data_IF_411073720854
#
_entry.id   IF_411073720854
#
_cell.length_a   1.000
_cell.length_b   1.000
_cell.length_c   1.000
_cell.angle_alpha   90.00
_cell.angle_beta   90.00
_cell.angle_gamma   90.00
#
_symmetry.space_group_name_H-M   'P 1'
#
loop_
_entity.id
_entity.type
_entity.pdbx_description
1 polymer ?
2 polymer ?
3 water ?
#
loop_
_entity_poly.entity_id
_entity_poly.type
_entity_poly.pdbx_seq_one_letter_code
_entity_poly.pdbx_strand_id
2 'polyribonucleotide' 'UUUUUUU' ?
#
# COMPACT_ATOMS: atom_id res chain seq x y z
N UNK A 9 -20.80 -13.77 4.96
CA UNK A 9 -20.43 -12.97 6.17
C UNK A 9 -19.14 -12.17 5.93
N UNK A 10 -18.20 -12.76 5.19
CA UNK A 10 -16.93 -12.10 4.90
C UNK A 10 -17.13 -10.74 4.22
N UNK A 11 -18.02 -10.69 3.24
CA UNK A 11 -18.29 -9.45 2.52
C UNK A 11 -18.78 -8.38 3.49
N UNK A 12 -19.78 -8.73 4.30
CA UNK A 12 -20.31 -7.80 5.27
C UNK A 12 -19.24 -7.39 6.28
N UNK A 13 -18.40 -8.34 6.68
CA UNK A 13 -17.34 -8.04 7.63
C UNK A 13 -16.34 -7.08 7.02
N UNK A 14 -16.04 -7.27 5.74
CA UNK A 14 -15.09 -6.39 5.07
C UNK A 14 -15.64 -4.98 5.05
N UNK A 15 -16.95 -4.85 4.81
CA UNK A 15 -17.58 -3.54 4.76
C UNK A 15 -17.51 -2.86 6.13
N UNK A 16 -17.73 -3.65 7.18
CA UNK A 16 -17.68 -3.14 8.54
C UNK A 16 -16.26 -2.66 8.87
N UNK A 17 -15.26 -3.47 8.53
CA UNK A 17 -13.86 -3.10 8.79
C UNK A 17 -13.52 -1.79 8.10
N UNK A 18 -13.81 -1.72 6.80
CA UNK A 18 -13.49 -0.52 6.04
C UNK A 18 -14.19 0.72 6.56
N UNK A 19 -15.45 0.58 6.96
CA UNK A 19 -16.20 1.73 7.46
C UNK A 19 -15.64 2.23 8.78
N UNK A 20 -15.33 1.31 9.70
CA UNK A 20 -14.80 1.72 10.99
C UNK A 20 -13.37 2.24 10.82
N UNK A 21 -12.57 1.54 10.03
CA UNK A 21 -11.21 2.00 9.78
C UNK A 21 -11.22 3.38 9.12
N UNK A 22 -12.28 3.70 8.38
CA UNK A 22 -12.34 5.03 7.78
C UNK A 22 -12.57 6.05 8.89
N UNK A 23 -13.51 5.75 9.80
CA UNK A 23 -13.81 6.68 10.90
C UNK A 23 -12.57 7.04 11.69
N UNK A 24 -11.81 6.02 12.09
CA UNK A 24 -10.59 6.21 12.88
C UNK A 24 -9.34 6.42 12.04
N UNK A 25 -9.51 6.59 10.73
CA UNK A 25 -8.37 6.75 9.84
C UNK A 25 -7.68 8.11 9.87
N UNK A 26 -6.54 8.17 9.20
CA UNK A 26 -5.72 9.38 9.11
C UNK A 26 -6.43 10.58 8.49
N UNK A 27 -7.38 10.33 7.60
CA UNK A 27 -8.08 11.45 6.97
C UNK A 27 -9.24 11.98 7.77
N UNK A 28 -10.13 11.09 8.18
CA UNK A 28 -11.31 11.51 8.91
C UNK A 28 -11.10 11.88 10.38
N UNK A 29 -10.36 11.06 11.11
CA UNK A 29 -10.18 11.32 12.54
C UNK A 29 -9.77 12.74 12.90
N UNK A 30 -8.74 13.29 12.23
CA UNK A 30 -8.30 14.65 12.56
C UNK A 30 -9.38 15.73 12.35
N UNK A 31 -10.41 15.41 11.58
CA UNK A 31 -11.49 16.35 11.29
C UNK A 31 -12.81 15.98 11.93
N UNK A 32 -12.84 14.86 12.67
CA UNK A 32 -14.06 14.40 13.30
C UNK A 32 -14.21 14.92 14.73
N UNK A 33 -14.94 16.03 14.88
CA UNK A 33 -15.13 16.62 16.20
C UNK A 33 -15.73 15.65 17.21
N UNK A 34 -16.84 15.04 16.86
CA UNK A 34 -17.50 14.12 17.78
C UNK A 34 -16.64 12.91 18.16
N UNK A 35 -15.97 12.32 17.19
CA UNK A 35 -15.13 11.16 17.48
C UNK A 35 -13.89 11.52 18.29
N UNK A 36 -13.29 12.67 17.98
CA UNK A 36 -12.11 13.11 18.71
C UNK A 36 -12.48 13.33 20.18
N UNK A 37 -13.69 13.83 20.41
CA UNK A 37 -14.15 14.06 21.77
C UNK A 37 -14.33 12.73 22.49
N UNK A 38 -14.84 11.72 21.80
CA UNK A 38 -15.05 10.41 22.40
C UNK A 38 -13.74 9.74 22.79
N UNK A 39 -12.73 9.89 21.93
CA UNK A 39 -11.42 9.29 22.16
C UNK A 39 -10.73 9.86 23.40
N UNK A 40 -11.20 11.02 23.85
CA UNK A 40 -10.61 11.66 25.04
C UNK A 40 -11.18 11.12 26.34
N UNK A 41 -12.39 10.57 26.27
CA UNK A 41 -13.08 10.05 27.45
C UNK A 41 -12.49 8.87 28.18
N UNK A 42 -11.98 7.88 27.43
CA UNK A 42 -11.46 6.66 28.05
C UNK A 42 -10.23 6.07 27.37
N UNK A 43 -9.14 6.82 27.33
CA UNK A 43 -7.89 6.36 26.72
C UNK A 43 -8.04 5.88 25.27
N UNK A 44 -8.93 6.50 24.52
CA UNK A 44 -9.12 6.11 23.12
C UNK A 44 -10.27 5.14 22.90
N UNK A 45 -10.63 4.39 23.93
CA UNK A 45 -11.72 3.43 23.84
C UNK A 45 -13.07 4.09 23.61
N UNK A 46 -13.83 3.55 22.66
CA UNK A 46 -15.16 4.06 22.37
C UNK A 46 -16.13 2.88 22.43
N UNK A 47 -17.17 2.97 23.27
CA UNK A 47 -18.13 1.88 23.38
C UNK A 47 -18.81 1.58 22.04
N UNK A 48 -19.05 0.31 21.76
CA UNK A 48 -19.73 -0.05 20.52
C UNK A 48 -21.14 0.53 20.56
N UNK A 49 -21.66 0.76 21.76
CA UNK A 49 -23.00 1.33 21.89
C UNK A 49 -23.02 2.73 21.28
N UNK A 50 -21.85 3.37 21.26
CA UNK A 50 -21.74 4.69 20.65
C UNK A 50 -21.44 4.56 19.17
N UNK A 51 -20.61 3.57 18.81
CA UNK A 51 -20.25 3.33 17.42
C UNK A 51 -21.46 3.01 16.55
N UNK A 52 -22.41 2.25 17.08
CA UNK A 52 -23.57 1.88 16.27
C UNK A 52 -24.50 3.06 16.02
N UNK A 53 -24.18 4.21 16.59
CA UNK A 53 -24.97 5.41 16.36
C UNK A 53 -24.47 6.05 15.06
N UNK A 54 -23.27 5.66 14.63
CA UNK A 54 -22.69 6.17 13.40
C UNK A 54 -23.55 5.61 12.26
N UNK A 55 -24.20 6.53 11.54
CA UNK A 55 -25.10 6.21 10.46
C UNK A 55 -24.73 5.04 9.52
N UNK A 56 -23.61 5.18 8.81
CA UNK A 56 -23.21 4.13 7.86
C UNK A 56 -22.88 2.76 8.46
N UNK A 57 -22.38 2.74 9.69
CA UNK A 57 -22.09 1.47 10.33
C UNK A 57 -23.42 0.86 10.77
N UNK A 58 -24.29 1.71 11.32
CA UNK A 58 -25.60 1.26 11.80
C UNK A 58 -26.36 0.51 10.71
N UNK A 59 -26.26 0.98 9.47
CA UNK A 59 -26.94 0.35 8.34
C UNK A 59 -26.41 -1.05 8.05
N UNK A 60 -25.14 -1.28 8.37
CA UNK A 60 -24.52 -2.59 8.14
C UNK A 60 -24.96 -3.56 9.22
N UNK A 61 -24.86 -3.14 10.47
CA UNK A 61 -25.27 -3.97 11.60
C UNK A 61 -25.12 -3.20 12.90
N UNK A 62 -25.86 -3.62 13.92
CA UNK A 62 -25.76 -3.02 15.25
C UNK A 62 -25.27 -4.11 16.22
N UNK A 63 -25.10 -5.33 15.70
CA UNK A 63 -24.66 -6.48 16.48
C UNK A 63 -23.19 -6.35 16.89
N UNK A 64 -22.94 -6.15 18.18
CA UNK A 64 -21.57 -6.01 18.69
C UNK A 64 -20.70 -7.22 18.31
N UNK A 65 -21.27 -8.42 18.36
CA UNK A 65 -20.53 -9.65 18.04
C UNK A 65 -20.05 -9.66 16.59
N UNK A 66 -20.91 -9.21 15.68
CA UNK A 66 -20.55 -9.17 14.26
C UNK A 66 -19.46 -8.13 14.02
N UNK A 67 -19.57 -6.97 14.67
CA UNK A 67 -18.58 -5.91 14.52
C UNK A 67 -17.21 -6.37 15.02
N UNK A 68 -17.19 -7.00 16.19
CA UNK A 68 -15.93 -7.48 16.77
C UNK A 68 -15.30 -8.60 15.96
N UNK A 69 -16.11 -9.54 15.51
CA UNK A 69 -15.61 -10.64 14.69
C UNK A 69 -14.95 -10.04 13.45
N UNK A 70 -15.63 -9.08 12.85
CA UNK A 70 -15.12 -8.44 11.64
C UNK A 70 -13.76 -7.80 11.89
N UNK A 71 -13.68 -6.90 12.87
CA UNK A 71 -12.43 -6.23 13.18
C UNK A 71 -11.32 -7.21 13.55
N UNK A 72 -11.68 -8.32 14.18
CA UNK A 72 -10.69 -9.32 14.58
C UNK A 72 -9.93 -9.91 13.40
N UNK A 73 -10.57 -9.89 12.23
CA UNK A 73 -9.96 -10.44 11.03
C UNK A 73 -9.39 -9.40 10.08
N UNK A 74 -9.41 -8.14 10.50
CA UNK A 74 -8.88 -7.07 9.64
C UNK A 74 -7.38 -7.19 9.43
N UNK A 75 -6.95 -6.86 8.21
CA UNK A 75 -5.54 -6.90 7.83
C UNK A 75 -4.88 -5.58 8.23
N UNK A 76 -5.67 -4.51 8.21
CA UNK A 76 -5.19 -3.18 8.54
C UNK A 76 -4.56 -3.16 9.93
N UNK A 77 -5.13 -3.91 10.87
CA UNK A 77 -4.59 -3.96 12.22
C UNK A 77 -4.56 -2.55 12.81
N UNK A 78 -5.54 -1.74 12.44
CA UNK A 78 -5.60 -0.37 12.94
C UNK A 78 -6.32 -0.28 14.29
N UNK A 79 -7.38 -1.07 14.44
CA UNK A 79 -8.18 -1.05 15.67
C UNK A 79 -7.81 -2.11 16.69
N UNK A 80 -8.06 -1.79 17.96
CA UNK A 80 -7.85 -2.72 19.06
C UNK A 80 -9.25 -2.99 19.61
N UNK A 81 -9.46 -4.18 20.14
CA UNK A 81 -10.75 -4.57 20.71
C UNK A 81 -10.52 -4.82 22.20
N UNK A 82 -11.39 -4.27 23.03
CA UNK A 82 -11.26 -4.42 24.48
C UNK A 82 -11.41 -5.88 24.91
N UNK A 83 -10.91 -6.19 26.10
CA UNK A 83 -10.99 -7.54 26.62
C UNK A 83 -12.43 -8.04 26.71
N UNK A 84 -13.36 -7.18 27.14
CA UNK A 84 -14.76 -7.60 27.23
C UNK A 84 -15.49 -7.48 25.89
N UNK A 85 -14.77 -7.00 24.87
CA UNK A 85 -15.30 -6.86 23.53
C UNK A 85 -16.48 -5.92 23.34
N UNK A 86 -16.61 -4.94 24.23
CA UNK A 86 -17.69 -3.98 24.11
C UNK A 86 -17.18 -2.60 23.70
N UNK A 87 -15.86 -2.47 23.56
CA UNK A 87 -15.25 -1.20 23.17
C UNK A 87 -14.11 -1.40 22.16
N UNK A 88 -13.85 -0.36 21.37
CA UNK A 88 -12.79 -0.41 20.36
C UNK A 88 -12.03 0.91 20.33
N UNK A 89 -10.80 0.87 19.86
CA UNK A 89 -10.00 2.08 19.76
C UNK A 89 -8.92 1.96 18.71
N UNK A 90 -8.43 3.11 18.25
CA UNK A 90 -7.34 3.10 17.30
C UNK A 90 -6.13 2.69 18.11
N UNK A 91 -5.30 1.80 17.57
CA UNK A 91 -4.11 1.33 18.27
C UNK A 91 -3.21 2.49 18.69
N UNK A 92 -2.89 2.58 19.99
CA UNK A 92 -2.02 3.67 20.45
C UNK A 92 -0.62 3.59 19.82
N UNK A 93 -0.33 2.46 19.17
CA UNK A 93 0.96 2.26 18.52
C UNK A 93 0.90 2.75 17.07
N UNK A 94 -0.27 3.22 16.67
CA UNK A 94 -0.47 3.75 15.34
C UNK A 94 -0.93 5.20 15.49
N UNK A 95 -0.04 6.07 15.97
CA UNK A 95 -0.40 7.48 16.14
C UNK A 95 -0.69 8.14 14.81
N UNK A 96 -1.51 9.19 14.86
CA UNK A 96 -1.87 9.95 13.68
C UNK A 96 -0.62 10.67 13.15
N UNK A 97 -0.48 10.76 11.82
CA UNK A 97 0.67 11.40 11.18
C UNK A 97 0.81 12.87 11.55
N UNK A 98 2.05 13.36 11.59
CA UNK A 98 2.32 14.75 11.87
C UNK A 98 1.82 15.54 10.66
N UNK A 99 0.96 16.51 10.89
CA UNK A 99 0.41 17.30 9.78
C UNK A 99 1.31 18.48 9.43
N UNK A 100 2.41 18.18 8.75
CA UNK A 100 3.38 19.19 8.35
C UNK A 100 2.91 19.82 7.05
N UNK A 101 3.60 20.86 6.58
CA UNK A 101 3.24 21.50 5.33
C UNK A 101 3.46 20.50 4.21
N UNK A 102 4.52 19.70 4.34
CA UNK A 102 4.85 18.67 3.35
C UNK A 102 3.73 17.65 3.25
N UNK A 103 3.22 17.25 4.41
CA UNK A 103 2.14 16.28 4.49
C UNK A 103 0.91 16.80 3.75
N UNK A 104 0.54 18.04 4.05
CA UNK A 104 -0.62 18.66 3.42
C UNK A 104 -0.49 18.83 1.91
N UNK A 105 0.69 19.20 1.43
CA UNK A 105 0.90 19.38 0.00
C UNK A 105 0.86 18.01 -0.66
N UNK A 106 1.36 17.02 0.05
CA UNK A 106 1.37 15.65 -0.45
C UNK A 106 -0.08 15.23 -0.65
N UNK A 107 -0.92 15.54 0.32
CA UNK A 107 -2.34 15.21 0.23
C UNK A 107 -2.97 15.94 -0.95
N UNK A 108 -2.75 17.25 -1.01
CA UNK A 108 -3.30 18.07 -2.09
C UNK A 108 -2.88 17.54 -3.47
N UNK A 109 -1.62 17.13 -3.61
CA UNK A 109 -1.11 16.62 -4.87
C UNK A 109 -1.73 15.31 -5.34
N UNK A 110 -2.43 14.59 -4.46
CA UNK A 110 -3.06 13.35 -4.87
C UNK A 110 -4.58 13.43 -4.74
N UNK A 111 -5.08 14.66 -4.64
CA UNK A 111 -6.51 14.90 -4.54
C UNK A 111 -7.03 15.35 -5.89
N UNK A 112 -8.20 14.86 -6.26
CA UNK A 112 -8.77 15.19 -7.56
C UNK A 112 -10.21 15.67 -7.50
N UNK A 113 -10.52 16.68 -8.31
CA UNK A 113 -11.85 17.27 -8.40
C UNK A 113 -12.57 16.60 -9.57
N UNK A 114 -13.80 16.16 -9.33
CA UNK A 114 -14.57 15.51 -10.38
C UNK A 114 -15.98 16.05 -10.41
N UNK A 115 -16.39 16.60 -11.55
CA UNK A 115 -17.74 17.13 -11.69
C UNK A 115 -18.46 16.39 -12.80
N UNK A 116 -19.75 16.14 -12.60
CA UNK A 116 -20.55 15.45 -13.60
C UNK A 116 -21.53 14.40 -13.08
N UNK A 117 -21.42 14.02 -11.81
CA UNK A 117 -22.31 13.02 -11.25
C UNK A 117 -23.73 13.56 -11.12
N UNK A 118 -24.74 12.69 -11.27
CA UNK A 118 -26.12 13.16 -11.14
C UNK A 118 -26.30 13.56 -9.69
N UNK A 119 -27.16 14.53 -9.42
CA UNK A 119 -27.35 14.97 -8.04
C UNK A 119 -27.96 13.92 -7.11
N UNK A 120 -28.52 12.85 -7.66
CA UNK A 120 -29.08 11.82 -6.79
C UNK A 120 -28.12 10.66 -6.54
N UNK A 121 -26.89 10.79 -7.03
CA UNK A 121 -25.89 9.74 -6.82
C UNK A 121 -25.53 9.67 -5.33
N UNK A 122 -25.37 8.47 -4.80
CA UNK A 122 -25.03 8.32 -3.40
C UNK A 122 -23.54 8.08 -3.21
N UNK A 123 -23.07 8.12 -1.97
CA UNK A 123 -21.67 7.86 -1.71
C UNK A 123 -21.36 6.43 -2.18
N UNK A 124 -22.30 5.52 -1.97
CA UNK A 124 -22.10 4.15 -2.39
C UNK A 124 -21.95 4.02 -3.89
N UNK A 125 -22.77 4.75 -4.65
CA UNK A 125 -22.69 4.69 -6.11
C UNK A 125 -21.31 5.13 -6.59
N UNK A 126 -20.81 6.20 -5.99
CA UNK A 126 -19.52 6.74 -6.37
C UNK A 126 -18.37 5.83 -5.94
N UNK A 127 -18.46 5.27 -4.73
CA UNK A 127 -17.41 4.38 -4.25
C UNK A 127 -17.30 3.20 -5.20
N UNK A 128 -18.45 2.69 -5.62
CA UNK A 128 -18.51 1.56 -6.53
C UNK A 128 -17.91 1.93 -7.89
N UNK A 129 -18.18 3.14 -8.34
CA UNK A 129 -17.65 3.61 -9.62
C UNK A 129 -16.12 3.69 -9.58
N UNK A 130 -15.61 4.21 -8.47
CA UNK A 130 -14.17 4.38 -8.26
C UNK A 130 -13.39 3.09 -7.94
N UNK A 131 -14.09 2.01 -7.63
CA UNK A 131 -13.42 0.76 -7.30
C UNK A 131 -12.32 0.39 -8.27
N UNK A 132 -12.55 0.62 -9.56
CA UNK A 132 -11.55 0.29 -10.57
C UNK A 132 -10.80 1.51 -11.09
N UNK A 133 -10.68 2.54 -10.25
CA UNK A 133 -9.97 3.76 -10.62
C UNK A 133 -8.76 4.01 -9.73
N UNK A 134 -8.51 3.10 -8.80
CA UNK A 134 -7.37 3.25 -7.90
C UNK A 134 -7.80 3.34 -6.45
N UNK A 135 -6.89 3.01 -5.54
CA UNK A 135 -7.17 3.04 -4.11
C UNK A 135 -7.43 4.47 -3.65
N UNK A 136 -8.61 4.67 -3.06
CA UNK A 136 -9.01 5.99 -2.58
C UNK A 136 -9.07 6.00 -1.05
N UNK A 137 -8.66 7.12 -0.46
CA UNK A 137 -8.68 7.27 1.00
C UNK A 137 -9.82 8.14 1.50
N UNK A 138 -10.43 8.90 0.58
CA UNK A 138 -11.54 9.76 0.93
C UNK A 138 -12.30 10.24 -0.30
N UNK A 139 -13.61 10.38 -0.15
CA UNK A 139 -14.48 10.87 -1.20
C UNK A 139 -15.29 11.95 -0.49
N UNK A 140 -15.09 13.19 -0.91
CA UNK A 140 -15.80 14.30 -0.32
C UNK A 140 -16.88 14.77 -1.28
N UNK A 141 -18.12 14.42 -0.97
CA UNK A 141 -19.24 14.85 -1.80
C UNK A 141 -19.53 16.30 -1.44
N UNK A 142 -19.38 17.18 -2.42
CA UNK A 142 -19.62 18.61 -2.22
C UNK A 142 -21.11 18.90 -2.21
N UNK A 143 -21.56 19.67 -1.23
CA UNK A 143 -22.96 20.01 -1.11
C UNK A 143 -23.23 21.51 -1.09
N UNK A 144 -24.48 21.87 -1.34
CA UNK A 144 -24.89 23.26 -1.34
C UNK A 144 -25.19 23.66 0.09
N UNK A 145 -25.55 24.93 0.27
CA UNK A 145 -25.88 25.43 1.60
C UNK A 145 -27.18 24.82 2.12
N UNK A 146 -27.91 24.14 1.25
CA UNK A 146 -29.14 23.47 1.66
C UNK A 146 -28.90 21.95 1.73
N UNK A 147 -27.62 21.59 1.77
CA UNK A 147 -27.15 20.21 1.90
C UNK A 147 -27.46 19.28 0.73
N UNK A 148 -27.71 19.85 -0.44
CA UNK A 148 -27.98 19.05 -1.62
C UNK A 148 -26.65 18.73 -2.28
N UNK A 149 -26.54 17.53 -2.84
CA UNK A 149 -25.30 17.12 -3.51
C UNK A 149 -25.19 17.93 -4.80
N UNK A 150 -24.04 18.57 -4.99
CA UNK A 150 -23.78 19.42 -6.14
C UNK A 150 -23.48 18.68 -7.45
N UNK A 151 -23.06 17.43 -7.35
CA UNK A 151 -22.71 16.68 -8.54
C UNK A 151 -21.20 16.63 -8.72
N UNK A 152 -20.48 17.30 -7.83
CA UNK A 152 -19.01 17.33 -7.90
C UNK A 152 -18.44 16.80 -6.59
N UNK A 153 -17.24 16.22 -6.66
CA UNK A 153 -16.59 15.66 -5.47
C UNK A 153 -15.09 15.90 -5.49
N UNK A 154 -14.47 15.63 -4.34
CA UNK A 154 -13.01 15.70 -4.21
C UNK A 154 -12.65 14.29 -3.81
N UNK A 155 -11.64 13.71 -4.47
CA UNK A 155 -11.21 12.36 -4.15
C UNK A 155 -9.74 12.37 -3.80
N UNK A 156 -9.40 11.73 -2.69
CA UNK A 156 -8.01 11.65 -2.26
C UNK A 156 -7.55 10.23 -2.58
N UNK A 157 -6.59 10.10 -3.49
CA UNK A 157 -6.08 8.79 -3.87
C UNK A 157 -4.93 8.41 -2.95
N UNK A 158 -4.53 7.14 -2.99
CA UNK A 158 -3.43 6.67 -2.15
C UNK A 158 -2.08 7.24 -2.56
N UNK A 159 -1.89 7.49 -3.85
CA UNK A 159 -0.62 8.02 -4.35
C UNK A 159 -0.77 8.99 -5.52
N UNK A 160 0.20 9.87 -5.67
CA UNK A 160 0.20 10.84 -6.77
C UNK A 160 0.07 10.06 -8.07
N UNK A 161 0.69 8.89 -8.09
CA UNK A 161 0.65 8.02 -9.26
C UNK A 161 -0.80 7.65 -9.58
N UNK A 162 -1.53 7.19 -8.57
CA UNK A 162 -2.92 6.81 -8.76
C UNK A 162 -3.74 7.99 -9.24
N UNK A 163 -3.52 9.15 -8.62
CA UNK A 163 -4.23 10.36 -8.99
C UNK A 163 -3.95 10.77 -10.43
N UNK A 164 -2.68 10.80 -10.80
CA UNK A 164 -2.29 11.19 -12.14
C UNK A 164 -2.82 10.25 -13.23
N UNK A 165 -2.77 8.95 -13.00
CA UNK A 165 -3.26 8.01 -13.99
C UNK A 165 -4.76 8.24 -14.20
N UNK A 166 -5.47 8.49 -13.10
CA UNK A 166 -6.90 8.75 -13.15
C UNK A 166 -7.17 10.02 -13.95
N UNK A 167 -6.47 11.10 -13.58
CA UNK A 167 -6.64 12.38 -14.25
C UNK A 167 -6.28 12.34 -15.73
N UNK A 168 -5.19 11.66 -16.06
CA UNK A 168 -4.74 11.57 -17.45
C UNK A 168 -5.59 10.67 -18.33
N UNK A 169 -6.46 9.88 -17.71
CA UNK A 169 -7.34 8.98 -18.46
C UNK A 169 -8.44 9.79 -19.14
N UNK A 170 -8.44 9.85 -20.48
CA UNK A 170 -9.43 10.59 -21.25
C UNK A 170 -10.78 9.90 -21.43
N UNK A 171 -11.81 10.70 -21.72
CA UNK A 171 -13.14 10.17 -21.93
C UNK A 171 -13.79 9.43 -20.78
N UNK A 172 -13.48 9.81 -19.55
CA UNK A 172 -14.08 9.14 -18.39
C UNK A 172 -15.54 9.58 -18.24
N UNK A 173 -16.38 8.63 -17.84
CA UNK A 173 -17.79 8.93 -17.67
C UNK A 173 -18.41 8.17 -16.51
N UNK A 174 -19.46 8.75 -15.95
CA UNK A 174 -20.20 8.11 -14.88
C UNK A 174 -21.44 7.68 -15.63
N UNK A 175 -21.43 6.42 -16.07
CA UNK A 175 -22.51 5.84 -16.86
C UNK A 175 -23.18 6.84 -17.81
N UNK A 176 -22.53 7.04 -18.96
CA UNK A 176 -23.02 7.91 -20.02
C UNK A 176 -22.76 9.41 -19.90
N UNK A 177 -22.50 9.90 -18.69
CA UNK A 177 -22.26 11.33 -18.50
C UNK A 177 -20.79 11.73 -18.43
N UNK A 178 -20.37 12.56 -19.38
CA UNK A 178 -19.00 13.06 -19.45
C UNK A 178 -18.66 13.79 -18.15
N UNK A 179 -17.44 13.60 -17.65
CA UNK A 179 -17.01 14.23 -16.41
C UNK A 179 -15.85 15.20 -16.60
N UNK A 180 -15.81 16.23 -15.76
CA UNK A 180 -14.73 17.19 -15.79
C UNK A 180 -13.81 16.77 -14.64
N UNK A 181 -12.56 16.44 -14.95
CA UNK A 181 -11.60 15.99 -13.95
C UNK A 181 -10.37 16.88 -13.89
N UNK A 182 -10.08 17.41 -12.71
CA UNK A 182 -8.93 18.29 -12.54
C UNK A 182 -8.26 18.04 -11.19
N UNK A 183 -6.94 18.23 -11.12
CA UNK A 183 -6.28 18.07 -9.84
C UNK A 183 -6.85 19.18 -8.99
N UNK A 184 -7.01 18.91 -7.71
CA UNK A 184 -7.56 19.87 -6.75
C UNK A 184 -6.96 21.26 -6.95
N UNK A 185 -5.64 21.32 -7.09
CA UNK A 185 -4.93 22.58 -7.27
C UNK A 185 -5.47 23.30 -8.52
N UNK A 186 -5.47 22.59 -9.64
CA UNK A 186 -5.96 23.16 -10.89
C UNK A 186 -7.39 23.69 -10.78
N UNK A 187 -8.20 23.04 -9.95
CA UNK A 187 -9.59 23.46 -9.77
C UNK A 187 -9.68 24.89 -9.24
N UNK B 8 11.46 -14.65 19.80
CA UNK B 8 10.56 -14.09 18.74
C UNK B 8 11.27 -14.13 17.39
N UNK B 9 10.49 -14.24 16.33
CA UNK B 9 11.04 -14.30 14.99
C UNK B 9 10.32 -13.39 14.01
N UNK B 10 9.60 -12.40 14.53
CA UNK B 10 8.86 -11.46 13.70
C UNK B 10 9.73 -10.79 12.65
N UNK B 11 10.84 -10.21 13.08
CA UNK B 11 11.75 -9.52 12.16
C UNK B 11 12.30 -10.47 11.10
N UNK B 12 12.76 -11.63 11.54
CA UNK B 12 13.29 -12.61 10.61
C UNK B 12 12.19 -13.02 9.63
N UNK B 13 11.01 -13.34 10.17
CA UNK B 13 9.90 -13.75 9.31
C UNK B 13 9.53 -12.66 8.33
N UNK B 14 9.69 -11.40 8.74
CA UNK B 14 9.38 -10.29 7.84
C UNK B 14 10.39 -10.25 6.70
N UNK B 15 11.66 -10.53 7.02
CA UNK B 15 12.72 -10.53 6.00
C UNK B 15 12.48 -11.66 5.01
N UNK B 16 12.05 -12.81 5.53
CA UNK B 16 11.78 -13.96 4.69
C UNK B 16 10.65 -13.65 3.71
N UNK B 17 9.59 -13.02 4.20
CA UNK B 17 8.47 -12.66 3.33
C UNK B 17 8.92 -11.74 2.22
N UNK B 18 9.57 -10.64 2.58
CA UNK B 18 10.05 -9.68 1.60
C UNK B 18 11.00 -10.33 0.58
N UNK B 19 11.88 -11.20 1.05
CA UNK B 19 12.82 -11.83 0.13
C UNK B 19 12.10 -12.73 -0.86
N UNK B 20 11.21 -13.58 -0.35
CA UNK B 20 10.47 -14.49 -1.22
C UNK B 20 9.55 -13.70 -2.14
N UNK B 21 8.87 -12.70 -1.60
CA UNK B 21 7.96 -11.89 -2.38
C UNK B 21 8.72 -11.10 -3.46
N UNK B 22 10.01 -10.91 -3.27
CA UNK B 22 10.81 -10.22 -4.29
C UNK B 22 11.08 -11.16 -5.45
N UNK B 23 11.47 -12.41 -5.14
CA UNK B 23 11.76 -13.38 -6.18
C UNK B 23 10.55 -13.55 -7.09
N UNK B 24 9.39 -13.72 -6.48
CA UNK B 24 8.16 -13.92 -7.25
C UNK B 24 7.47 -12.61 -7.63
N UNK B 25 8.13 -11.48 -7.41
CA UNK B 25 7.52 -10.19 -7.70
C UNK B 25 7.46 -9.75 -9.14
N UNK B 26 6.73 -8.66 -9.38
CA UNK B 26 6.57 -8.10 -10.71
C UNK B 26 7.89 -7.71 -11.37
N UNK B 27 8.87 -7.30 -10.58
CA UNK B 27 10.12 -6.93 -11.20
C UNK B 27 11.02 -8.11 -11.54
N UNK B 28 11.31 -8.92 -10.54
CA UNK B 28 12.21 -10.05 -10.72
C UNK B 28 11.71 -11.25 -11.53
N UNK B 29 10.50 -11.71 -11.24
CA UNK B 29 9.98 -12.89 -11.91
C UNK B 29 10.05 -12.91 -13.43
N UNK B 30 9.68 -11.78 -14.09
CA UNK B 30 9.74 -11.78 -15.56
C UNK B 30 11.16 -11.90 -16.11
N UNK B 31 12.15 -11.60 -15.27
CA UNK B 31 13.54 -11.68 -15.71
C UNK B 31 14.32 -12.81 -15.04
N UNK B 32 13.61 -13.69 -14.32
CA UNK B 32 14.25 -14.79 -13.63
C UNK B 32 14.15 -16.09 -14.43
N UNK B 33 15.20 -16.41 -15.19
CA UNK B 33 15.18 -17.63 -16.00
C UNK B 33 14.92 -18.91 -15.20
N UNK B 34 15.69 -19.10 -14.13
CA UNK B 34 15.54 -20.29 -13.29
C UNK B 34 14.15 -20.42 -12.68
N UNK B 35 13.66 -19.35 -12.06
CA UNK B 35 12.35 -19.37 -11.42
C UNK B 35 11.23 -19.58 -12.42
N UNK B 36 11.30 -18.90 -13.55
CA UNK B 36 10.26 -19.07 -14.58
C UNK B 36 10.19 -20.53 -14.98
N UNK B 37 11.33 -21.21 -14.99
CA UNK B 37 11.40 -22.63 -15.36
C UNK B 37 10.70 -23.50 -14.31
N UNK B 38 10.99 -23.22 -13.03
CA UNK B 38 10.41 -23.98 -11.94
C UNK B 38 8.89 -23.85 -11.92
N UNK B 39 8.41 -22.64 -12.21
CA UNK B 39 6.99 -22.33 -12.22
C UNK B 39 6.19 -23.09 -13.29
N UNK B 40 6.88 -23.65 -14.28
CA UNK B 40 6.18 -24.39 -15.33
C UNK B 40 6.09 -25.88 -15.01
N UNK B 41 6.84 -26.31 -14.02
CA UNK B 41 6.86 -27.73 -13.64
C UNK B 41 5.65 -28.27 -12.87
N UNK B 42 5.03 -27.43 -12.06
CA UNK B 42 3.90 -27.87 -11.23
C UNK B 42 2.84 -26.79 -10.99
N UNK B 43 2.31 -26.22 -12.07
CA UNK B 43 1.28 -25.19 -11.98
C UNK B 43 1.64 -24.05 -11.05
N UNK B 44 2.90 -23.65 -11.07
CA UNK B 44 3.36 -22.55 -10.23
C UNK B 44 4.06 -22.96 -8.96
N UNK B 45 3.68 -24.13 -8.42
CA UNK B 45 4.28 -24.60 -7.18
C UNK B 45 5.77 -24.87 -7.28
N UNK B 46 6.51 -24.40 -6.28
CA UNK B 46 7.95 -24.64 -6.23
C UNK B 46 8.21 -25.22 -4.85
N UNK B 47 8.83 -26.42 -4.79
CA UNK B 47 9.13 -27.07 -3.51
C UNK B 47 10.04 -26.20 -2.65
N UNK B 48 9.85 -26.26 -1.33
CA UNK B 48 10.70 -25.47 -0.44
C UNK B 48 12.15 -25.95 -0.54
N UNK B 49 12.35 -27.21 -0.92
CA UNK B 49 13.71 -27.74 -1.08
C UNK B 49 14.42 -26.92 -2.14
N UNK B 50 13.68 -26.49 -3.15
CA UNK B 50 14.26 -25.69 -4.22
C UNK B 50 14.43 -24.25 -3.77
N UNK B 51 13.47 -23.74 -3.00
CA UNK B 51 13.55 -22.36 -2.52
C UNK B 51 14.75 -22.07 -1.62
N UNK B 52 15.14 -23.03 -0.78
CA UNK B 52 16.27 -22.79 0.13
C UNK B 52 17.61 -22.82 -0.57
N UNK B 53 17.61 -22.99 -1.88
CA UNK B 53 18.83 -23.00 -2.66
C UNK B 53 19.14 -21.55 -3.07
N UNK B 54 18.12 -20.70 -3.00
CA UNK B 54 18.26 -19.29 -3.34
C UNK B 54 19.12 -18.66 -2.23
N UNK B 55 20.29 -18.17 -2.62
CA UNK B 55 21.26 -17.59 -1.70
C UNK B 55 20.73 -16.72 -0.55
N UNK B 56 20.09 -15.61 -0.89
CA UNK B 56 19.61 -14.71 0.15
C UNK B 56 18.58 -15.31 1.11
N UNK B 57 17.71 -16.19 0.62
CA UNK B 57 16.74 -16.84 1.51
C UNK B 57 17.50 -17.82 2.40
N UNK B 58 18.43 -18.54 1.79
CA UNK B 58 19.26 -19.54 2.49
C UNK B 58 19.95 -18.94 3.72
N UNK B 59 20.47 -17.73 3.55
CA UNK B 59 21.17 -17.03 4.62
C UNK B 59 20.27 -16.69 5.79
N UNK B 60 18.99 -16.46 5.50
CA UNK B 60 18.01 -16.14 6.53
C UNK B 60 17.65 -17.41 7.29
N UNK B 61 17.30 -18.46 6.55
CA UNK B 61 16.96 -19.74 7.16
C UNK B 61 16.66 -20.80 6.11
N UNK B 62 16.78 -22.06 6.52
CA UNK B 62 16.44 -23.18 5.64
C UNK B 62 15.29 -23.94 6.32
N UNK B 63 14.86 -23.45 7.47
CA UNK B 63 13.78 -24.07 8.23
C UNK B 63 12.44 -23.92 7.52
N UNK B 64 11.93 -25.03 6.98
CA UNK B 64 10.66 -25.02 6.26
C UNK B 64 9.50 -24.49 7.10
N UNK B 65 9.48 -24.82 8.39
CA UNK B 65 8.40 -24.38 9.27
C UNK B 65 8.40 -22.87 9.47
N UNK B 66 9.58 -22.28 9.54
CA UNK B 66 9.71 -20.83 9.71
C UNK B 66 9.28 -20.13 8.44
N UNK B 67 9.73 -20.64 7.31
CA UNK B 67 9.36 -20.04 6.02
C UNK B 67 7.83 -20.10 5.85
N UNK B 68 7.24 -21.25 6.14
CA UNK B 68 5.80 -21.38 6.02
C UNK B 68 5.06 -20.44 6.97
N UNK B 69 5.46 -20.42 8.24
CA UNK B 69 4.80 -19.54 9.18
C UNK B 69 4.94 -18.10 8.69
N UNK B 70 6.13 -17.75 8.21
CA UNK B 70 6.38 -16.41 7.72
C UNK B 70 5.39 -16.01 6.64
N UNK B 71 5.32 -16.80 5.57
CA UNK B 71 4.42 -16.50 4.47
C UNK B 71 2.94 -16.52 4.89
N UNK B 72 2.62 -17.33 5.89
CA UNK B 72 1.24 -17.42 6.37
C UNK B 72 0.75 -16.10 6.94
N UNK B 73 1.70 -15.27 7.39
CA UNK B 73 1.37 -13.99 8.02
C UNK B 73 1.67 -12.75 7.18
N UNK B 74 2.01 -12.94 5.91
CA UNK B 74 2.32 -11.81 5.04
C UNK B 74 1.10 -10.93 4.79
N UNK B 75 1.33 -9.63 4.69
CA UNK B 75 0.25 -8.69 4.43
C UNK B 75 0.11 -8.51 2.92
N UNK B 76 1.16 -8.85 2.19
CA UNK B 76 1.13 -8.72 0.74
C UNK B 76 0.18 -9.75 0.15
N UNK B 77 0.15 -10.94 0.73
CA UNK B 77 -0.71 -12.00 0.25
C UNK B 77 -0.46 -12.30 -1.22
N UNK B 78 0.81 -12.34 -1.59
CA UNK B 78 1.19 -12.63 -2.97
C UNK B 78 1.34 -14.14 -3.14
N UNK B 79 1.91 -14.76 -2.11
CA UNK B 79 2.19 -16.19 -2.10
C UNK B 79 1.12 -17.08 -1.47
N UNK B 80 1.01 -18.27 -2.04
CA UNK B 80 0.09 -19.29 -1.58
C UNK B 80 0.97 -20.43 -1.06
N UNK B 81 0.47 -21.12 -0.03
CA UNK B 81 1.17 -22.24 0.55
C UNK B 81 0.32 -23.48 0.24
N UNK B 82 0.95 -24.56 -0.18
CA UNK B 82 0.19 -25.77 -0.52
C UNK B 82 -0.45 -26.37 0.73
N UNK B 83 -1.52 -27.13 0.54
CA UNK B 83 -2.20 -27.76 1.66
C UNK B 83 -1.22 -28.59 2.50
N UNK B 84 -0.32 -29.31 1.83
CA UNK B 84 0.64 -30.14 2.56
C UNK B 84 1.85 -29.38 3.09
N UNK B 85 1.90 -28.09 2.79
CA UNK B 85 2.97 -27.20 3.27
C UNK B 85 4.37 -27.43 2.72
N UNK B 86 4.50 -28.25 1.68
CA UNK B 86 5.82 -28.54 1.11
C UNK B 86 6.23 -27.61 -0.03
N UNK B 87 5.28 -26.88 -0.59
CA UNK B 87 5.57 -26.00 -1.72
C UNK B 87 4.81 -24.68 -1.68
N UNK B 88 5.27 -23.70 -2.47
CA UNK B 88 4.66 -22.38 -2.51
C UNK B 88 4.61 -21.88 -3.94
N UNK B 89 3.73 -20.91 -4.20
CA UNK B 89 3.61 -20.33 -5.53
C UNK B 89 2.97 -18.95 -5.48
N UNK B 90 3.24 -18.17 -6.51
CA UNK B 90 2.62 -16.86 -6.59
C UNK B 90 1.13 -17.14 -6.85
N UNK B 91 0.25 -16.39 -6.20
CA UNK B 91 -1.18 -16.63 -6.39
C UNK B 91 -1.61 -16.45 -7.85
N UNK B 92 -2.35 -17.43 -8.40
CA UNK B 92 -2.79 -17.31 -9.78
C UNK B 92 -3.81 -16.19 -9.94
N UNK B 93 -4.32 -15.68 -8.81
CA UNK B 93 -5.28 -14.59 -8.84
C UNK B 93 -4.55 -13.26 -8.91
N UNK B 94 -3.22 -13.33 -8.85
CA UNK B 94 -2.38 -12.13 -8.91
C UNK B 94 -1.39 -12.27 -10.05
N UNK B 95 -1.90 -12.30 -11.29
CA UNK B 95 -1.08 -12.44 -12.49
C UNK B 95 -0.14 -11.24 -12.72
N UNK B 96 0.98 -11.51 -13.37
CA UNK B 96 1.96 -10.47 -13.69
C UNK B 96 1.32 -9.40 -14.56
N UNK B 97 1.75 -8.14 -14.40
CA UNK B 97 1.21 -7.01 -15.17
C UNK B 97 1.58 -7.08 -16.65
N UNK B 98 0.72 -6.57 -17.50
CA UNK B 98 1.00 -6.54 -18.93
C UNK B 98 2.15 -5.55 -19.08
N UNK B 99 3.22 -5.97 -19.74
CA UNK B 99 4.37 -5.08 -19.91
C UNK B 99 4.14 -4.16 -21.10
N UNK B 100 3.39 -3.09 -20.87
CA UNK B 100 3.06 -2.11 -21.91
C UNK B 100 3.93 -0.87 -21.79
N UNK B 101 3.94 -0.07 -22.85
CA UNK B 101 4.73 1.16 -22.86
C UNK B 101 4.35 2.01 -21.65
N UNK B 102 3.05 2.10 -21.38
CA UNK B 102 2.58 2.88 -20.24
C UNK B 102 3.18 2.31 -18.95
N UNK B 103 3.34 0.99 -18.92
CA UNK B 103 3.90 0.33 -17.75
C UNK B 103 5.36 0.72 -17.54
N UNK B 104 6.15 0.59 -18.60
CA UNK B 104 7.56 0.92 -18.55
C UNK B 104 7.82 2.34 -18.07
N UNK B 105 7.29 3.32 -18.81
CA UNK B 105 7.47 4.72 -18.45
C UNK B 105 7.06 4.99 -17.01
N UNK B 106 6.00 4.32 -16.58
CA UNK B 106 5.50 4.49 -15.22
C UNK B 106 6.57 4.09 -14.21
N UNK B 107 7.21 2.96 -14.46
CA UNK B 107 8.26 2.46 -13.58
C UNK B 107 9.44 3.44 -13.60
N UNK B 108 9.81 3.87 -14.80
CA UNK B 108 10.92 4.81 -15.00
C UNK B 108 10.68 6.13 -14.26
N UNK B 109 9.42 6.53 -14.13
CA UNK B 109 9.10 7.77 -13.43
C UNK B 109 9.53 7.65 -11.98
N UNK B 110 9.73 6.41 -11.54
CA UNK B 110 10.13 6.11 -10.17
C UNK B 110 11.52 5.50 -10.05
N UNK B 111 12.18 5.29 -11.18
CA UNK B 111 13.51 4.71 -11.22
C UNK B 111 14.57 5.80 -11.14
N UNK B 112 15.60 5.57 -10.33
CA UNK B 112 16.67 6.55 -10.15
C UNK B 112 18.07 5.93 -10.27
N UNK B 113 19.01 6.76 -10.71
CA UNK B 113 20.40 6.35 -10.84
C UNK B 113 21.16 7.04 -9.70
N UNK B 114 21.93 6.25 -8.94
CA UNK B 114 22.70 6.81 -7.83
C UNK B 114 24.14 6.34 -7.93
N UNK B 115 25.07 7.29 -7.88
CA UNK B 115 26.49 7.02 -7.97
C UNK B 115 27.19 7.55 -6.73
N UNK B 116 28.19 6.83 -6.23
CA UNK B 116 28.93 7.30 -5.09
C UNK B 116 29.13 6.36 -3.92
N UNK B 117 28.45 5.22 -3.91
CA UNK B 117 28.62 4.28 -2.82
C UNK B 117 30.00 3.66 -2.86
N UNK B 118 30.57 3.33 -1.70
CA UNK B 118 31.89 2.72 -1.70
C UNK B 118 31.77 1.35 -2.34
N UNK B 119 32.85 0.87 -2.96
CA UNK B 119 32.82 -0.41 -3.65
C UNK B 119 32.57 -1.62 -2.74
N UNK B 120 32.75 -1.46 -1.43
CA UNK B 120 32.52 -2.58 -0.54
C UNK B 120 31.12 -2.57 0.09
N UNK B 121 30.28 -1.63 -0.32
CA UNK B 121 28.91 -1.58 0.21
C UNK B 121 28.15 -2.78 -0.36
N UNK B 122 27.42 -3.48 0.51
CA UNK B 122 26.64 -4.64 0.10
C UNK B 122 25.20 -4.26 -0.21
N UNK B 123 24.43 -5.19 -0.77
CA UNK B 123 23.03 -4.92 -1.09
C UNK B 123 22.31 -4.62 0.21
N UNK B 124 22.66 -5.36 1.25
CA UNK B 124 22.08 -5.19 2.56
C UNK B 124 22.37 -3.78 3.09
N UNK B 125 23.61 -3.34 2.94
CA UNK B 125 23.99 -2.00 3.39
C UNK B 125 23.14 -0.94 2.70
N UNK B 126 22.96 -1.08 1.39
CA UNK B 126 22.19 -0.13 0.63
C UNK B 126 20.70 -0.19 0.97
N UNK B 127 20.19 -1.39 1.23
CA UNK B 127 18.79 -1.54 1.60
C UNK B 127 18.53 -0.79 2.90
N UNK B 128 19.41 -0.99 3.87
CA UNK B 128 19.31 -0.34 5.18
C UNK B 128 19.30 1.17 5.02
N UNK B 129 20.13 1.67 4.10
CA UNK B 129 20.24 3.10 3.84
C UNK B 129 18.97 3.66 3.20
N UNK B 130 18.41 2.94 2.24
CA UNK B 130 17.21 3.37 1.54
C UNK B 130 15.92 3.27 2.34
N UNK B 131 16.00 2.71 3.54
CA UNK B 131 14.81 2.56 4.36
C UNK B 131 14.09 3.87 4.66
N UNK B 132 14.81 4.86 5.17
CA UNK B 132 14.18 6.15 5.47
C UNK B 132 14.14 7.04 4.24
N UNK B 133 14.25 6.43 3.07
CA UNK B 133 14.22 7.14 1.80
C UNK B 133 12.95 6.81 1.03
N UNK B 134 12.19 5.85 1.55
CA UNK B 134 10.95 5.46 0.90
C UNK B 134 10.93 4.00 0.51
N UNK B 135 9.73 3.46 0.30
CA UNK B 135 9.57 2.06 -0.09
C UNK B 135 10.09 1.78 -1.51
N UNK B 136 11.09 0.91 -1.60
CA UNK B 136 11.70 0.56 -2.89
C UNK B 136 11.29 -0.83 -3.35
N UNK B 137 11.20 -1.01 -4.66
CA UNK B 137 10.81 -2.27 -5.26
C UNK B 137 11.96 -3.07 -5.87
N UNK B 138 13.02 -2.38 -6.27
CA UNK B 138 14.18 -3.04 -6.87
C UNK B 138 15.45 -2.20 -6.78
N UNK B 139 16.53 -2.85 -6.34
CA UNK B 139 17.82 -2.22 -6.21
C UNK B 139 18.78 -3.00 -7.11
N UNK B 140 19.26 -2.34 -8.17
CA UNK B 140 20.18 -2.98 -9.09
C UNK B 140 21.59 -2.47 -8.86
N UNK B 141 22.45 -3.31 -8.30
CA UNK B 141 23.84 -2.92 -8.06
C UNK B 141 24.63 -3.18 -9.34
N UNK B 142 25.07 -2.09 -9.98
CA UNK B 142 25.81 -2.19 -11.22
C UNK B 142 27.20 -2.77 -10.97
N UNK B 143 27.58 -3.74 -11.78
CA UNK B 143 28.88 -4.38 -11.66
C UNK B 143 29.73 -4.28 -12.92
N UNK B 144 31.04 -4.45 -12.75
CA UNK B 144 31.97 -4.39 -13.86
C UNK B 144 31.90 -5.71 -14.61
N UNK B 145 32.69 -5.81 -15.67
CA UNK B 145 32.74 -7.04 -16.45
C UNK B 145 33.43 -8.14 -15.65
N UNK B 146 34.08 -7.76 -14.55
CA UNK B 146 34.73 -8.75 -13.69
C UNK B 146 33.88 -8.95 -12.42
N UNK B 147 32.62 -8.55 -12.53
CA UNK B 147 31.63 -8.69 -11.45
C UNK B 147 31.92 -7.96 -10.16
N UNK B 148 32.64 -6.85 -10.25
CA UNK B 148 32.95 -6.05 -9.06
C UNK B 148 31.90 -4.94 -8.97
N UNK B 149 31.51 -4.57 -7.77
CA UNK B 149 30.52 -3.51 -7.61
C UNK B 149 31.18 -2.21 -8.04
N UNK B 150 30.55 -1.46 -8.94
CA UNK B 150 31.15 -0.21 -9.38
C UNK B 150 30.84 1.00 -8.51
N UNK B 151 29.94 0.84 -7.55
CA UNK B 151 29.61 1.96 -6.68
C UNK B 151 28.39 2.78 -7.09
N UNK B 152 27.69 2.33 -8.13
CA UNK B 152 26.48 3.02 -8.59
C UNK B 152 25.36 2.01 -8.68
N UNK B 153 24.13 2.46 -8.49
CA UNK B 153 22.97 1.58 -8.53
C UNK B 153 21.77 2.23 -9.22
N UNK B 154 20.80 1.40 -9.57
CA UNK B 154 19.53 1.83 -10.14
C UNK B 154 18.52 1.43 -9.08
N UNK B 155 17.60 2.33 -8.76
CA UNK B 155 16.59 2.05 -7.75
C UNK B 155 15.19 2.37 -8.26
N UNK B 156 14.25 1.47 -8.00
CA UNK B 156 12.87 1.68 -8.41
C UNK B 156 12.09 1.91 -7.12
N UNK B 157 11.43 3.06 -7.02
CA UNK B 157 10.67 3.37 -5.81
C UNK B 157 9.22 2.93 -5.89
N UNK B 158 8.58 2.84 -4.72
CA UNK B 158 7.18 2.44 -4.63
C UNK B 158 6.27 3.53 -5.19
N UNK B 159 6.68 4.78 -5.08
CA UNK B 159 5.88 5.90 -5.57
C UNK B 159 6.72 7.05 -6.11
N UNK B 160 6.15 7.81 -7.04
CA UNK B 160 6.82 8.96 -7.64
C UNK B 160 7.09 9.98 -6.54
N UNK B 161 6.26 9.94 -5.51
CA UNK B 161 6.39 10.86 -4.39
C UNK B 161 7.76 10.71 -3.74
N UNK B 162 8.02 9.54 -3.16
CA UNK B 162 9.30 9.27 -2.51
C UNK B 162 10.46 9.38 -3.49
N UNK B 163 10.19 9.16 -4.77
CA UNK B 163 11.21 9.24 -5.79
C UNK B 163 11.59 10.71 -6.00
N UNK B 164 10.60 11.50 -6.38
CA UNK B 164 10.79 12.92 -6.63
C UNK B 164 11.40 13.60 -5.41
N UNK B 165 10.90 13.26 -4.22
CA UNK B 165 11.41 13.85 -3.00
C UNK B 165 12.87 13.44 -2.79
N UNK B 166 13.19 12.25 -3.27
CA UNK B 166 14.53 11.71 -3.15
C UNK B 166 15.50 12.50 -4.03
N UNK B 167 15.12 12.68 -5.29
CA UNK B 167 15.95 13.41 -6.26
C UNK B 167 16.03 14.90 -5.96
N UNK B 168 14.91 15.49 -5.58
CA UNK B 168 14.83 16.91 -5.28
C UNK B 168 15.43 17.33 -3.95
N UNK B 169 15.81 16.36 -3.13
CA UNK B 169 16.41 16.65 -1.83
C UNK B 169 17.94 16.61 -1.91
N UNK B 170 18.59 17.77 -1.79
CA UNK B 170 20.05 17.86 -1.84
C UNK B 170 20.71 17.42 -0.55
N UNK B 171 22.04 17.25 -0.59
CA UNK B 171 22.77 16.84 0.59
C UNK B 171 22.68 15.36 0.92
N UNK B 172 22.11 14.57 0.02
CA UNK B 172 21.98 13.14 0.24
C UNK B 172 23.38 12.55 0.37
N UNK B 173 23.59 11.71 1.37
CA UNK B 173 24.90 11.12 1.58
C UNK B 173 24.84 9.71 2.15
N UNK B 174 25.85 8.91 1.80
CA UNK B 174 25.95 7.57 2.30
C UNK B 174 27.17 7.53 3.19
N UNK B 175 26.97 7.46 4.50
CA UNK B 175 28.08 7.41 5.42
C UNK B 175 29.07 8.54 5.14
N UNK B 176 28.53 9.75 5.05
CA UNK B 176 29.36 10.95 4.81
C UNK B 176 29.89 11.13 3.39
N UNK B 177 29.56 10.23 2.47
CA UNK B 177 30.05 10.38 1.10
C UNK B 177 28.95 10.94 0.20
N UNK B 178 29.25 12.05 -0.47
CA UNK B 178 28.29 12.69 -1.37
C UNK B 178 27.88 11.75 -2.50
N UNK B 179 26.59 11.73 -2.80
CA UNK B 179 26.05 10.87 -3.85
C UNK B 179 25.47 11.71 -5.01
N UNK B 180 25.62 11.20 -6.23
CA UNK B 180 25.10 11.87 -7.41
C UNK B 180 23.82 11.13 -7.77
N UNK B 181 22.68 11.81 -7.63
CA UNK B 181 21.37 11.23 -7.89
C UNK B 181 20.69 11.84 -9.11
N UNK B 182 20.43 11.01 -10.12
CA UNK B 182 19.79 11.45 -11.35
C UNK B 182 18.64 10.49 -11.68
N UNK B 183 17.68 10.94 -12.49
CA UNK B 183 16.60 10.04 -12.89
C UNK B 183 17.15 9.15 -14.00
N UNK B 184 16.75 7.89 -14.03
CA UNK B 184 17.21 6.98 -15.06
C UNK B 184 16.65 7.43 -16.41
#
# INVERSE_FOLDING_TARGET
GSNGDNEKMAALEAKICHQIEYYFGDFNLPRDKFLKEQIKLDEGWVPLEIMIKFNRLNRLTTDFNVIVEALSKSKAELMEISEDKTKIRRSPSKPLPEVTDEYKNDVKNRSVYIKGFPTDATLDDIKEWLEDKGQVLNIQMRRTLHKAFKGSIFVVFDSIESAKKFVETPGQKYKETDLLILFKDDYFAKKNE
GSNGDNEKMAALEAKICHQIEYYFGDFNLPRDKFLKEQIKLDEGWVPLEIMIKFNRLNRLTTDFNVIVEALSKSKAELMEISEDKTKIRRSPSKPLPEVTDEYKNDVKNRSVYIKGFPTDATLDDIKEWLEDKGQVLNIQMRRTLHKAFKGSIFVVFDSIESAKKFVETPGQKYKETDLLILFKDDYFAKKNE
#
